data_IF_393958901658
#
_entry.id   IF_393958901658
#
_cell.length_a   1.000
_cell.length_b   1.000
_cell.length_c   1.000
_cell.angle_alpha   90.00
_cell.angle_beta   90.00
_cell.angle_gamma   90.00
#
_symmetry.space_group_name_H-M   'P 1'
#
loop_
_entity.id
_entity.type
_entity.pdbx_description
1 polymer ?
#
# COMPACT_ATOMS: atom_id res chain seq x y z
N UNK A 1 -13.33 28.80 -0.50
CA UNK A 1 -12.40 28.09 -1.65
C UNK A 1 -11.75 26.96 -0.60
N UNK A 2 -12.31 25.21 -0.91
CA UNK A 2 -11.77 24.06 0.50
C UNK A 2 -10.71 24.06 -0.49
N UNK A 3 -9.77 24.05 0.83
CA UNK A 3 -8.59 22.90 0.66
C UNK A 3 -8.80 21.67 0.59
N UNK A 4 -7.56 20.96 -0.14
CA UNK A 4 -7.75 19.76 -0.64
C UNK A 4 -7.48 18.84 0.62
N UNK A 5 -6.36 19.64 1.85
CA UNK A 5 -6.75 18.94 3.02
C UNK A 5 -7.97 18.54 4.28
N UNK A 6 -8.84 19.60 3.75
CA UNK A 6 -9.72 19.26 4.61
C UNK A 6 -11.36 18.38 3.76
N UNK A 7 -11.08 17.71 2.50
CA UNK A 7 -11.66 17.41 2.10
C UNK A 7 -11.25 15.85 2.23
N UNK A 8 -9.88 15.52 2.16
CA UNK A 8 -9.32 14.27 2.60
C UNK A 8 -9.72 13.82 4.18
N UNK A 9 -9.43 14.86 4.84
CA UNK A 9 -9.74 14.82 6.36
C UNK A 9 -11.22 14.58 6.78
N UNK A 10 -12.29 15.01 5.76
CA UNK A 10 -13.60 14.01 5.72
C UNK A 10 -14.13 13.08 5.43
N UNK A 11 -13.46 12.75 4.13
CA UNK A 11 -13.48 11.33 3.51
C UNK A 11 -12.68 10.40 4.12
N UNK A 12 -11.59 10.73 4.78
CA UNK A 12 -10.89 9.36 5.63
C UNK A 12 -11.66 8.42 6.59
N UNK A 13 -12.55 9.19 7.13
CA UNK A 13 -12.99 8.64 8.07
C UNK A 13 -14.04 7.64 7.60
N UNK A 14 -14.80 8.16 6.43
CA UNK A 14 -15.64 7.35 5.63
C UNK A 14 -14.89 5.95 4.89
N UNK A 15 -13.70 6.26 4.40
CA UNK A 15 -13.07 5.31 4.22
C UNK A 15 -12.53 4.18 5.01
N UNK A 16 -12.36 4.67 6.32
CA UNK A 16 -12.19 3.86 7.60
C UNK A 16 -13.17 3.13 8.19
N UNK A 17 -14.36 3.46 8.36
CA UNK A 17 -15.73 3.33 8.00
C UNK A 17 -16.60 1.67 7.29
N UNK A 18 -16.60 2.53 5.98
CA UNK A 18 -17.19 1.83 4.91
C UNK A 18 -15.96 0.56 4.49
N UNK A 19 -14.48 0.83 4.68
CA UNK A 19 -13.72 -0.39 3.87
C UNK A 19 -13.11 0.39 2.26
N UNK A 20 -13.66 1.00 1.82
CA UNK A 20 -13.64 1.65 0.58
C UNK A 20 -14.01 2.99 0.04
N UNK A 21 -13.83 3.56 -0.50
CA UNK A 21 -14.07 4.91 -1.51
C UNK A 21 -14.05 4.16 -2.86
N UNK A 22 -15.32 4.99 -3.82
CA UNK A 22 -15.12 5.00 -4.98
C UNK A 22 -14.84 5.94 -5.67
N UNK A 23 -14.71 6.25 -6.96
CA UNK A 23 -14.46 7.29 -7.77
C UNK A 23 -15.73 8.52 -7.79
N UNK A 24 -16.96 7.65 -8.14
CA UNK A 24 -18.10 8.40 -7.51
C UNK A 24 -18.54 8.93 -6.46
N UNK A 25 -18.27 8.04 -5.25
CA UNK A 25 -18.19 8.58 -4.04
C UNK A 25 -17.62 10.15 -3.63
N UNK A 26 -16.37 9.84 -4.09
CA UNK A 26 -15.29 11.31 -4.42
C UNK A 26 -16.21 12.37 -4.85
N UNK A 27 -16.19 12.05 -6.01
CA UNK A 27 -17.21 13.23 -7.32
C UNK A 27 -18.37 13.77 -6.58
N UNK A 28 -19.10 12.42 -5.98
CA UNK A 28 -20.37 13.65 -5.54
C UNK A 28 -20.17 14.08 -3.88
N UNK A 29 -19.21 13.84 -3.22
CA UNK A 29 -18.90 15.10 -2.13
C UNK A 29 -18.19 15.86 -2.53
N UNK A 30 -17.32 16.29 -3.71
CA UNK A 30 -17.22 17.25 -4.27
C UNK A 30 -18.22 17.86 -4.52
N UNK A 31 -19.46 17.34 -5.56
CA UNK A 31 -20.38 18.20 -5.88
C UNK A 31 -21.29 18.89 -4.37
N UNK A 32 -21.46 18.12 -3.60
CA UNK A 32 -22.21 18.56 -2.33
C UNK A 32 -21.60 20.01 -1.67
N UNK A 33 -20.07 19.99 -1.70
CA UNK A 33 -19.18 20.79 -1.00
C UNK A 33 -19.58 21.99 -1.81
N UNK A 34 -20.00 22.56 -2.88
CA UNK A 34 -20.01 23.30 -4.26
C UNK A 34 -18.71 23.18 -4.88
N UNK A 35 -17.89 22.05 -5.15
CA UNK A 35 -16.28 22.16 -5.40
C UNK A 35 -16.39 21.38 -6.53
N UNK A 36 -17.46 20.77 -7.31
CA UNK A 36 -18.09 19.61 -8.53
C UNK A 36 -17.42 20.04 -9.65
N UNK A 37 -16.96 20.87 -9.95
CA UNK A 37 -16.77 21.65 -10.97
C UNK A 37 -15.28 21.79 -11.30
N UNK A 38 -13.97 21.49 -10.48
CA UNK A 38 -13.15 21.55 -10.71
C UNK A 38 -12.25 20.56 -10.49
N UNK A 39 -11.82 20.05 -12.25
CA UNK A 39 -10.88 18.66 -12.34
C UNK A 39 -9.78 18.79 -11.65
N UNK A 40 -8.99 19.97 -11.39
CA UNK A 40 -7.84 20.40 -10.72
C UNK A 40 -8.18 19.65 -9.20
N UNK A 41 -9.02 19.96 -8.62
CA UNK A 41 -9.59 19.38 -7.33
C UNK A 41 -9.50 18.03 -6.92
N UNK A 42 -10.12 17.42 -7.90
CA UNK A 42 -10.83 16.12 -8.11
C UNK A 42 -9.12 15.19 -8.12
N UNK A 43 -8.22 15.75 -9.05
CA UNK A 43 -7.13 14.53 -9.03
C UNK A 43 -6.06 15.22 -7.66
N UNK A 44 -6.21 16.48 -7.07
CA UNK A 44 -5.02 16.63 -5.52
C UNK A 44 -5.90 15.68 -4.74
N UNK A 45 -7.49 15.74 -4.43
CA UNK A 45 -7.88 14.73 -3.63
C UNK A 45 -7.94 13.37 -3.73
N UNK A 46 -7.17 12.90 -5.27
CA UNK A 46 -7.08 11.72 -5.57
C UNK A 46 -5.60 11.13 -5.16
N UNK A 47 -4.57 12.13 -5.41
CA UNK A 47 -3.22 11.98 -5.22
C UNK A 47 -3.04 11.98 -3.43
N UNK A 48 -3.79 12.68 -2.84
CA UNK A 48 -3.44 12.83 -1.25
C UNK A 48 -3.72 11.35 -0.50
N UNK A 49 -5.42 11.28 -1.08
CA UNK A 49 -5.64 10.17 -0.48
C UNK A 49 -5.30 9.13 -0.79
N UNK A 50 -4.46 8.80 -2.13
CA UNK A 50 -3.62 7.80 -2.27
C UNK A 50 -2.16 7.79 -1.45
N UNK A 51 -1.70 8.91 -1.17
CA UNK A 51 -0.51 8.97 -0.24
C UNK A 51 -0.66 8.62 1.39
N UNK A 52 -2.24 9.05 1.69
CA UNK A 52 -2.97 8.05 3.18
C UNK A 52 -3.58 6.70 3.30
N UNK A 53 -2.65 6.00 2.15
CA UNK A 53 -2.86 4.85 1.95
C UNK A 53 -4.42 4.35 1.36
N UNK A 54 -5.38 5.08 0.84
CA UNK A 54 -6.61 4.94 0.80
C UNK A 54 -6.82 4.53 -0.98
N UNK A 55 -7.07 3.56 -1.10
CA UNK A 55 -7.01 3.07 -2.75
C UNK A 55 -8.66 3.57 -3.31
N UNK A 56 -8.74 4.53 -4.10
CA UNK A 56 -10.15 4.86 -4.46
C UNK A 56 -10.66 3.42 -6.05
N UNK A 57 -11.63 3.17 -5.77
CA UNK A 57 -11.59 1.90 -6.80
C UNK A 57 -13.07 2.33 -7.53
N UNK A 58 -13.14 1.71 -9.22
CA UNK A 58 -14.46 2.37 -9.85
C UNK A 58 -15.08 1.49 -9.22
N UNK A 59 -16.44 2.15 -9.46
CA UNK A 59 -17.70 1.28 -8.77
C UNK A 59 -17.66 0.29 -9.57
N UNK A 60 -17.52 -0.24 -10.76
CA UNK A 60 -17.73 -1.29 -11.14
C UNK A 60 -16.92 -2.37 -10.63
N UNK A 61 -15.76 -2.14 -9.85
CA UNK A 61 -15.09 -2.72 -8.93
C UNK A 61 -15.38 -3.39 -7.42
N UNK A 62 -16.38 -2.20 -7.12
CA UNK A 62 -16.77 -2.25 -5.68
C UNK A 62 -17.39 -3.70 -5.16
N UNK A 63 -16.64 -4.60 -4.45
CA UNK A 63 -16.71 -5.52 -3.68
C UNK A 63 -18.56 -5.42 -3.46
N UNK A 64 -19.56 -6.93 -3.32
CA UNK A 64 -20.69 -6.34 -2.99
C UNK A 64 -20.63 -6.68 -1.77
N UNK A 65 -21.52 -6.12 -0.95
CA UNK A 65 -21.59 -6.31 0.70
C UNK A 65 -21.86 -7.61 1.19
N UNK A 66 -22.34 -8.38 0.51
CA UNK A 66 -21.98 -10.10 0.37
C UNK A 66 -20.73 -10.52 0.56
N UNK A 67 -19.28 -9.86 -0.34
CA UNK A 67 -18.51 -10.83 -0.39
C UNK A 67 -17.70 -10.11 0.72
N UNK A 68 -17.46 -8.85 1.02
CA UNK A 68 -17.46 -7.77 2.47
C UNK A 68 -17.98 -8.31 3.52
N UNK A 69 -18.77 -8.81 3.46
CA UNK A 69 -19.14 -9.77 5.25
C UNK A 69 -18.28 -10.73 5.26
N UNK A 70 -18.51 -11.93 4.04
CA UNK A 70 -17.69 -13.32 4.33
C UNK A 70 -16.45 -12.87 4.64
N UNK A 71 -15.67 -12.04 3.55
CA UNK A 71 -14.09 -11.03 4.09
C UNK A 71 -13.75 -10.84 5.58
N UNK A 72 -14.60 -10.02 5.98
CA UNK A 72 -14.78 -9.67 7.92
C UNK A 72 -14.77 -10.80 8.20
N UNK A 73 -15.91 -11.56 7.97
CA UNK A 73 -16.09 -12.88 9.22
C UNK A 73 -14.87 -14.17 9.28
N UNK A 74 -14.22 -14.42 7.54
CA UNK A 74 -13.20 -15.01 7.60
C UNK A 74 -11.75 -14.40 8.37
N UNK A 75 -11.74 -13.17 8.22
CA UNK A 75 -10.62 -12.52 8.94
C UNK A 75 -11.19 -12.51 10.39
N UNK A 76 -12.04 -12.25 11.00
CA UNK A 76 -12.39 -12.80 12.45
C UNK A 76 -12.07 -14.28 13.05
N UNK A 77 -11.84 -15.03 11.96
CA UNK A 77 -12.28 -16.68 11.88
C UNK A 77 -10.51 -16.74 11.97
N UNK A 78 -9.66 -15.84 11.07
CA UNK A 78 -8.01 -16.04 11.24
C UNK A 78 -7.87 -15.45 12.48
N UNK A 79 -8.14 -14.56 13.28
CA UNK A 79 -7.55 -14.07 14.22
C UNK A 79 -7.80 -15.03 15.86
N UNK A 80 -8.31 -16.18 15.61
CA UNK A 80 -8.83 -17.02 16.63
C UNK A 80 -7.97 -18.57 16.43
N UNK A 81 -6.55 -18.16 17.17
CA UNK A 81 -5.49 -18.61 17.08
C UNK A 81 -5.74 -19.77 18.43
N UNK A 82 -7.24 -19.61 19.21
CA UNK A 82 -6.99 -20.62 20.20
C UNK A 82 -7.85 -22.31 19.49
N UNK A 83 -8.04 -22.30 18.24
CA UNK A 83 -8.51 -23.52 16.88
C UNK A 83 -7.33 -24.48 16.91
N UNK A 84 -6.30 -23.55 16.68
CA UNK A 84 -4.97 -24.24 16.14
C UNK A 84 -4.31 -24.80 17.45
N UNK A 85 -4.29 -26.10 17.31
CA UNK A 85 -3.34 -26.77 18.05
C UNK A 85 -1.58 -26.86 17.76
N UNK A 86 -0.83 -26.78 19.15
CA UNK A 86 0.75 -25.71 19.07
C UNK A 86 1.29 -27.22 17.94
N UNK A 87 1.41 -28.06 17.56
CA UNK A 87 1.33 -28.96 16.80
C UNK A 87 1.28 -29.02 15.69
N UNK A 88 0.27 -28.13 14.83
CA UNK A 88 0.18 -27.74 13.73
C UNK A 88 1.04 -27.14 12.59
N UNK A 89 2.38 -27.14 12.78
CA UNK A 89 3.11 -26.33 12.03
C UNK A 89 2.89 -25.96 10.85
N UNK A 90 1.72 -27.03 10.02
CA UNK A 90 1.57 -26.39 8.54
C UNK A 90 0.12 -25.37 8.98
N UNK A 91 -0.44 -25.42 9.71
CA UNK A 91 -1.60 -24.50 10.09
C UNK A 91 -1.31 -22.98 10.46
N UNK A 92 0.00 -23.08 11.16
CA UNK A 92 0.78 -21.93 11.84
C UNK A 92 1.16 -21.15 10.91
N UNK A 93 2.16 -21.92 9.88
CA UNK A 93 2.51 -21.33 8.45
C UNK A 93 1.86 -21.19 7.59
N UNK A 94 0.19 -21.43 7.19
CA UNK A 94 -0.17 -20.66 6.35
C UNK A 94 -0.83 -19.48 7.50
N UNK A 95 -1.32 -19.27 8.78
CA UNK A 95 -1.85 -18.60 9.24
C UNK A 95 -0.65 -17.09 9.31
N UNK A 96 0.35 -17.28 9.10
CA UNK A 96 1.80 -16.18 9.33
C UNK A 96 1.85 -15.81 8.09
N UNK A 97 1.57 -16.77 7.18
CA UNK A 97 1.58 -16.61 5.62
C UNK A 97 0.18 -15.44 4.88
N UNK A 98 -1.07 -15.49 5.68
CA UNK A 98 -1.72 -15.02 5.52
C UNK A 98 -2.27 -13.39 5.84
N UNK A 99 -1.20 -13.15 6.73
CA UNK A 99 -1.13 -11.60 7.79
C UNK A 99 -0.29 -10.96 6.55
N UNK A 100 0.29 -11.78 5.72
CA UNK A 100 1.10 -10.15 4.89
C UNK A 100 0.09 -9.99 3.81
N UNK A 101 -0.01 -8.65 3.69
CA UNK A 101 -1.00 -8.11 2.72
C UNK A 101 -0.12 -8.61 0.80
N UNK A 102 -0.79 -8.98 0.25
CA UNK A 102 -0.13 -9.08 -0.74
C UNK A 102 0.15 -8.10 -2.06
N UNK A 103 1.41 -8.19 -2.65
CA UNK A 103 2.01 -6.91 -3.30
C UNK A 103 0.90 -7.00 -4.45
N UNK A 104 1.05 -5.73 -4.62
CA UNK A 104 0.34 -5.23 -6.30
C UNK A 104 1.17 -5.41 -7.55
N UNK A 105 0.81 -5.80 -8.54
CA UNK A 105 1.97 -5.69 -9.96
C UNK A 105 2.75 -4.76 -9.81
N UNK A 106 2.85 -3.52 -9.27
CA UNK A 106 3.29 -2.20 -9.64
C UNK A 106 4.14 -2.14 -8.56
N UNK A 107 3.45 -2.21 -6.59
CA UNK A 107 4.79 -2.39 -5.66
C UNK A 107 5.92 -3.75 -6.39
N UNK A 108 5.46 -4.70 -6.49
CA UNK A 108 6.31 -5.80 -7.47
C UNK A 108 7.20 -5.14 -8.25
N UNK A 109 6.82 -4.58 -8.59
CA UNK A 109 7.90 -3.84 -9.79
C UNK A 109 9.30 -3.03 -9.24
N UNK A 110 8.35 -2.08 -8.26
CA UNK A 110 8.69 -0.73 -7.30
C UNK A 110 10.16 -1.89 -6.59
N UNK A 111 9.72 -2.95 -6.02
CA UNK A 111 10.77 -3.45 -5.16
C UNK A 111 11.94 -4.56 -5.90
N UNK A 112 11.36 -5.30 -7.64
CA UNK A 112 12.23 -5.77 -8.48
C UNK A 112 13.62 -4.20 -8.75
N UNK A 113 13.00 -3.65 -9.15
CA UNK A 113 14.03 -2.53 -9.52
C UNK A 113 14.48 -1.63 -8.41
N UNK A 114 14.08 -1.74 -7.06
CA UNK A 114 14.65 -1.42 -5.79
C UNK A 114 16.05 -2.65 -5.71
N UNK A 115 15.79 -3.98 -5.62
CA UNK A 115 16.82 -5.15 -5.75
C UNK A 115 17.81 -4.93 -6.86
N UNK A 116 17.56 -4.76 -7.95
CA UNK A 116 18.82 -4.52 -9.26
C UNK A 116 19.31 -3.18 -8.74
N UNK A 117 18.53 -2.11 -8.29
CA UNK A 117 19.88 -1.07 -8.20
C UNK A 117 20.34 -1.42 -6.84
N UNK A 118 20.01 -1.72 -5.77
CA UNK A 118 20.76 -2.64 -4.74
C UNK A 118 22.37 -3.36 -5.18
N UNK A 119 21.93 -4.51 -6.37
CA UNK A 119 23.10 -5.22 -7.01
C UNK A 119 24.36 -4.78 -7.22
N UNK A 120 23.41 -3.18 -8.46
CA UNK A 120 24.49 -2.79 -9.05
C UNK A 120 25.20 -1.77 -8.18
N UNK A 121 24.72 -1.14 -7.15
CA UNK A 121 26.10 -0.47 -6.22
C UNK A 121 26.91 -1.21 -5.11
N UNK A 122 26.10 -2.60 -5.10
CA UNK A 122 26.84 -3.74 -4.16
C UNK A 122 28.17 -4.20 -5.41
N UNK A 123 27.91 -4.47 -6.77
CA UNK A 123 28.87 -4.17 -7.67
C UNK A 123 30.16 -3.43 -7.82
N UNK A 124 29.22 -2.32 -7.96
CA UNK A 124 30.12 -0.95 -8.15
C UNK A 124 31.20 -0.64 -6.83
N UNK A 125 30.52 -1.15 -5.64
CA UNK A 125 31.56 -1.15 -4.47
C UNK A 125 32.28 -2.20 -4.14
N UNK A 126 32.06 -3.22 -5.07
CA UNK A 126 33.40 -4.09 -5.17
C UNK A 126 34.68 -4.06 -5.78
N UNK A 127 34.18 -3.03 -7.10
CA UNK A 127 34.92 -3.29 -8.86
C UNK A 127 35.71 -2.07 -8.61
N UNK A 128 35.68 -1.21 -7.47
CA UNK A 128 36.33 0.33 -7.05
C UNK A 128 36.22 0.81 -5.79
N UNK A 129 37.84 0.71 -5.30
CA UNK A 129 37.66 1.33 -3.79
C UNK A 129 37.65 2.70 -3.76
N UNK A 130 37.91 3.61 -4.96
CA UNK A 130 38.15 4.75 -4.38
C UNK A 130 36.67 5.59 -5.30
N UNK A 131 36.15 5.72 -4.07
CA UNK A 131 35.25 6.54 -4.10
C UNK A 131 35.16 7.87 -3.34
N UNK A 132 34.64 9.19 -3.46
CA UNK A 132 34.78 10.02 -2.33
C UNK A 132 33.96 9.44 -1.25
N UNK A 133 33.90 9.98 0.33
CA UNK A 133 32.91 9.30 0.80
C UNK A 133 31.44 9.83 1.09
N UNK A 134 31.27 10.62 0.61
CA UNK A 134 29.91 10.94 0.34
C UNK A 134 29.38 9.76 -0.52
N UNK A 135 29.82 9.70 -1.55
CA UNK A 135 29.72 8.58 -3.02
C UNK A 135 29.05 7.13 -2.32
N UNK A 136 30.55 7.06 -1.94
CA UNK A 136 30.24 5.54 -0.58
C UNK A 136 29.09 5.40 0.18
N UNK A 137 28.80 6.63 1.15
CA UNK A 137 27.69 6.54 2.04
C UNK A 137 26.36 6.29 0.88
N UNK A 138 26.09 6.94 -0.15
CA UNK A 138 24.88 6.77 -0.68
C UNK A 138 25.01 5.25 -1.19
N UNK A 139 26.16 4.80 -2.85
CA UNK A 139 26.18 3.11 -2.34
C UNK A 139 25.71 2.43 -1.44
N UNK A 140 26.38 2.77 -0.07
CA UNK A 140 25.78 1.85 0.50
C UNK A 140 24.47 2.34 1.34
N UNK A 141 24.07 2.80 1.39
CA UNK A 141 22.09 3.12 1.29
C UNK A 141 21.39 2.66 0.14
N UNK A 142 21.86 2.24 -0.82
CA UNK A 142 21.45 1.83 -2.46
C UNK A 142 21.46 0.37 -1.65
N UNK A 143 22.48 -0.16 -1.30
CA UNK A 143 22.87 -2.00 -1.06
C UNK A 143 21.47 -2.20 -0.39
N UNK A 144 21.91 -1.31 1.07
CA UNK A 144 20.95 -1.97 2.20
C UNK A 144 18.99 -1.28 1.78
N UNK A 145 19.08 -0.37 0.45
CA UNK A 145 17.42 -0.25 0.20
C UNK A 145 17.60 -1.80 -0.43
N UNK A 146 17.95 -2.13 -1.56
CA UNK A 146 18.46 -3.00 -2.27
C UNK A 146 17.75 -4.56 -1.59
N UNK A 147 18.65 -4.83 -0.09
CA UNK A 147 18.57 -5.87 0.38
C UNK A 147 17.02 -5.58 0.83
N UNK A 148 16.72 -4.46 1.58
CA UNK A 148 14.87 -4.16 2.33
C UNK A 148 14.08 -4.46 1.22
N UNK A 149 14.04 -4.52 -0.50
CA UNK A 149 13.10 -4.72 -0.99
C UNK A 149 13.43 -5.97 -1.42
N UNK A 150 14.46 -6.80 -1.47
CA UNK A 150 14.23 -8.28 -1.40
C UNK A 150 13.31 -8.98 0.29
N UNK A 151 13.83 -8.27 1.35
CA UNK A 151 13.12 -8.56 2.38
C UNK A 151 11.70 -8.91 2.27
N UNK A 152 11.15 -7.53 1.39
CA UNK A 152 9.72 -7.36 1.11
C UNK A 152 9.31 -8.19 -0.04
N UNK A 153 9.98 -8.68 -0.86
CA UNK A 153 9.38 -9.66 -1.81
C UNK A 153 9.38 -11.11 -1.64
N UNK A 154 9.98 -11.80 -0.46
CA UNK A 154 10.15 -13.17 -0.34
C UNK A 154 9.49 -13.25 1.03
#
# INVERSE_FOLDING_TARGET
MWKVETIVEELLPIAETRGTLTAEDVAERLVEIGSGGNPGLLAAVFERLEEEGVHVIDDETRPTPTVRRAAAEAERMLLDLTVLSPDDTVGLYLMESCHHPLLTAQQETELASGMEAGLEAEARLQRQSDFAEEARIELEKTVRRGQLSRQRLI
#
